data_IF_123267676497
#
_entry.id   IF_123267676497
#
_cell.length_a   1.000
_cell.length_b   1.000
_cell.length_c   1.000
_cell.angle_alpha   90.00
_cell.angle_beta   90.00
_cell.angle_gamma   90.00
#
_symmetry.space_group_name_H-M   'P 1'
#
loop_
_entity.id
_entity.type
_entity.pdbx_description
1 polymer ?
#
# COMPACT_ATOMS: atom_id res chain seq x y z
N UNK A 1 -24.26 -12.42 19.43
CA UNK A 1 -23.10 -12.88 20.23
C UNK A 1 -23.59 -12.82 21.76
N UNK A 2 -22.96 -13.72 22.45
CA UNK A 2 -22.88 -13.46 24.12
C UNK A 2 -21.62 -12.86 24.49
N UNK A 3 -22.17 -12.06 26.12
CA UNK A 3 -20.98 -11.70 26.81
C UNK A 3 -19.86 -12.48 27.06
N UNK A 4 -20.37 -13.64 27.13
CA UNK A 4 -19.15 -14.61 27.84
C UNK A 4 -18.20 -14.72 26.70
N UNK A 5 -18.75 -15.32 25.51
CA UNK A 5 -17.55 -14.91 23.85
C UNK A 5 -16.59 -13.52 24.28
N UNK A 6 -17.86 -11.88 24.19
CA UNK A 6 -16.87 -11.25 24.37
C UNK A 6 -15.94 -10.95 25.21
N UNK A 7 -16.00 -11.38 26.30
CA UNK A 7 -14.88 -11.27 27.30
C UNK A 7 -13.82 -12.67 27.37
N UNK A 8 -14.01 -13.35 26.76
CA UNK A 8 -13.05 -15.18 26.32
C UNK A 8 -11.71 -13.97 25.01
N UNK A 9 -12.59 -13.25 24.45
CA UNK A 9 -11.64 -12.33 23.09
C UNK A 9 -11.22 -11.54 23.11
N UNK A 10 -11.49 -10.69 24.40
CA UNK A 10 -10.67 -9.33 24.98
C UNK A 10 -9.54 -9.80 26.30
N UNK A 11 -10.15 -11.39 26.55
CA UNK A 11 -8.75 -11.95 27.55
C UNK A 11 -7.93 -12.12 26.53
N UNK A 12 -7.96 -13.21 25.38
CA UNK A 12 -7.21 -13.41 24.34
C UNK A 12 -6.55 -12.61 23.64
N UNK A 13 -6.77 -11.47 23.24
CA UNK A 13 -6.68 -10.30 22.82
C UNK A 13 -5.19 -9.36 23.85
N UNK A 14 -5.16 -10.00 25.22
CA UNK A 14 -5.10 -9.19 26.32
C UNK A 14 -5.39 -7.42 26.59
N UNK A 15 -6.82 -7.59 26.00
CA UNK A 15 -7.46 -6.47 26.01
C UNK A 15 -7.63 -5.64 27.26
N UNK A 16 -7.04 -4.46 27.92
CA UNK A 16 -7.72 -3.48 29.39
C UNK A 16 -9.17 -3.28 28.81
N UNK A 17 -9.85 -3.10 29.76
CA UNK A 17 -11.51 -2.59 29.71
C UNK A 17 -11.55 -1.06 28.93
N UNK A 18 -10.64 -0.72 29.70
CA UNK A 18 -10.71 1.30 28.73
C UNK A 18 -9.78 0.70 27.04
N UNK A 19 -9.36 0.50 26.74
CA UNK A 19 -8.90 -0.16 25.93
C UNK A 19 -9.68 -0.49 24.88
N UNK A 20 -10.67 -1.58 25.39
CA UNK A 20 -12.01 -2.03 24.35
C UNK A 20 -13.16 -1.17 24.28
N UNK A 21 -13.45 -0.04 25.84
CA UNK A 21 -13.91 0.93 25.77
C UNK A 21 -13.72 2.16 24.52
N UNK A 22 -12.52 2.69 24.40
CA UNK A 22 -11.81 3.43 23.27
C UNK A 22 -12.13 3.04 22.43
N UNK A 23 -11.70 1.70 21.36
CA UNK A 23 -11.71 1.00 20.34
C UNK A 23 -13.07 0.87 20.11
N UNK A 24 -13.72 0.70 20.86
CA UNK A 24 -15.47 0.63 20.80
C UNK A 24 -16.56 1.82 20.68
N UNK A 25 -15.72 2.83 21.07
CA UNK A 25 -16.67 4.24 20.66
C UNK A 25 -17.70 3.68 22.30
N UNK A 26 -17.18 3.23 23.24
CA UNK A 26 -17.98 3.52 24.31
C UNK A 26 -17.34 3.94 25.64
N UNK A 27 -18.69 4.56 26.35
CA UNK A 27 -18.09 5.04 28.38
C UNK A 27 -17.74 3.70 28.61
N UNK A 28 -16.47 3.74 29.35
CA UNK A 28 -15.72 2.90 30.13
C UNK A 28 -16.65 1.93 31.24
N UNK A 29 -17.63 2.69 31.61
CA UNK A 29 -18.43 2.95 32.76
C UNK A 29 -19.18 1.26 31.88
N UNK A 30 -20.04 1.99 30.77
CA UNK A 30 -20.80 1.16 30.39
C UNK A 30 -20.00 -0.45 30.14
N UNK A 31 -19.16 -0.04 29.40
CA UNK A 31 -18.28 -1.76 29.06
C UNK A 31 -17.32 -2.69 29.95
N UNK A 32 -17.23 -1.70 31.77
CA UNK A 32 -16.89 -2.25 33.17
C UNK A 32 -18.19 -3.33 33.20
N UNK A 33 -19.59 -2.61 33.33
CA UNK A 33 -20.58 -3.27 33.88
C UNK A 33 -21.24 -4.34 33.23
N UNK A 34 -20.72 -4.13 31.86
CA UNK A 34 -20.82 -5.82 31.03
C UNK A 34 -19.72 -7.02 31.48
N UNK A 35 -18.76 -6.34 31.30
CA UNK A 35 -17.01 -7.19 31.58
C UNK A 35 -17.71 -7.39 33.25
N UNK A 36 -18.11 -6.97 33.75
CA UNK A 36 -18.00 -7.46 35.42
C UNK A 36 -19.50 -8.52 35.35
N UNK A 37 -20.20 -8.17 34.49
CA UNK A 37 -21.73 -8.81 34.90
C UNK A 37 -22.52 -8.26 35.67
N UNK A 38 -22.63 -7.07 35.77
CA UNK A 38 -23.42 -5.75 36.88
C UNK A 38 -24.85 -5.62 35.32
N UNK A 39 -24.45 -5.34 34.28
CA UNK A 39 -25.34 -5.52 33.21
C UNK A 39 -25.86 -6.73 32.60
N UNK A 40 -26.98 -7.71 32.96
CA UNK A 40 -27.30 -9.16 32.29
C UNK A 40 -27.88 -8.70 30.97
N UNK A 41 -28.32 -7.62 30.16
CA UNK A 41 -28.90 -7.48 29.33
C UNK A 41 -28.56 -6.37 28.18
N UNK A 42 -27.04 -6.11 27.91
CA UNK A 42 -26.72 -5.08 27.39
C UNK A 42 -27.76 -4.65 25.80
N UNK A 43 -27.89 -3.54 25.45
CA UNK A 43 -28.43 -3.09 24.26
C UNK A 43 -27.83 -3.77 22.94
N UNK A 44 -28.62 -4.31 21.87
CA UNK A 44 -28.07 -5.02 20.83
C UNK A 44 -26.89 -3.80 20.02
N UNK A 45 -27.03 -2.70 20.00
CA UNK A 45 -25.96 -1.52 19.53
C UNK A 45 -24.68 -1.93 20.39
N UNK A 46 -24.92 -1.85 21.45
CA UNK A 46 -24.01 -2.14 22.66
C UNK A 46 -22.70 -3.65 21.95
N UNK A 47 -23.50 -4.40 22.17
CA UNK A 47 -22.83 -5.24 21.83
C UNK A 47 -22.27 -6.06 20.35
N UNK A 48 -22.99 -5.19 19.25
CA UNK A 48 -22.56 -4.99 18.07
C UNK A 48 -20.92 -4.32 17.91
N UNK A 49 -20.88 -3.05 18.77
CA UNK A 49 -19.50 -1.99 18.60
C UNK A 49 -18.87 -2.82 19.50
N UNK A 50 -19.04 -3.50 20.71
CA UNK A 50 -17.71 -4.72 21.12
C UNK A 50 -17.60 -5.46 20.25
N UNK A 51 -17.91 -6.28 19.63
CA UNK A 51 -17.98 -7.82 18.57
C UNK A 51 -17.03 -6.60 17.57
N UNK A 52 -17.63 -5.44 16.85
CA UNK A 52 -17.15 -4.89 15.69
C UNK A 52 -15.38 -4.56 16.38
N UNK A 53 -15.24 -3.80 17.67
CA UNK A 53 -13.98 -3.49 18.08
C UNK A 53 -12.76 -4.92 18.07
N UNK A 54 -13.80 -5.90 18.83
CA UNK A 54 -12.99 -7.37 18.98
C UNK A 54 -12.63 -7.52 17.61
N UNK A 55 -13.52 -7.70 16.54
CA UNK A 55 -12.50 -8.67 15.74
C UNK A 55 -12.11 -7.51 14.65
N UNK A 56 -11.48 -6.37 14.88
CA UNK A 56 -11.04 -5.47 14.61
C UNK A 56 -9.40 -5.64 14.91
N UNK A 57 -9.43 -5.91 16.34
CA UNK A 57 -8.05 -5.99 17.13
C UNK A 57 -7.29 -7.55 16.98
N UNK A 58 -8.47 -8.88 16.67
CA UNK A 58 -7.90 -10.26 16.13
C UNK A 58 -7.70 -9.82 14.79
N UNK A 59 -8.21 -9.05 13.81
CA UNK A 59 -7.07 -8.49 12.79
C UNK A 59 -6.38 -7.98 12.40
N UNK A 60 -6.01 -7.36 13.36
CA UNK A 60 -4.52 -6.65 13.65
C UNK A 60 -3.46 -7.75 14.37
N UNK A 61 -4.05 -8.67 15.32
CA UNK A 61 -3.03 -9.52 15.44
C UNK A 61 -2.80 -10.43 14.51
N UNK A 62 -3.65 -10.95 13.76
CA UNK A 62 -3.25 -11.56 12.62
C UNK A 62 -2.00 -11.26 11.76
N UNK A 63 -2.47 -10.23 11.09
CA UNK A 63 -1.89 -9.17 10.62
C UNK A 63 -0.43 -9.27 10.92
N UNK A 64 -0.10 -8.22 12.71
CA UNK A 64 1.11 -8.58 12.76
C UNK A 64 1.91 -9.91 12.88
N UNK A 65 0.97 -10.97 12.99
CA UNK A 65 2.00 -12.28 13.43
C UNK A 65 2.30 -12.60 11.70
N UNK A 66 1.79 -12.29 11.04
CA UNK A 66 1.69 -12.87 9.54
C UNK A 66 3.08 -11.60 9.01
N UNK A 67 3.46 -10.63 9.37
CA UNK A 67 4.49 -9.06 9.63
C UNK A 67 5.47 -9.91 9.95
N UNK A 68 5.69 -10.64 11.31
CA UNK A 68 6.31 -11.19 11.99
C UNK A 68 7.98 -12.17 11.13
N UNK A 69 6.55 -13.32 10.73
CA UNK A 69 6.53 -14.34 10.15
C UNK A 69 7.55 -14.01 8.65
N UNK A 70 6.67 -12.91 8.28
CA UNK A 70 7.05 -12.85 6.84
C UNK A 70 9.03 -12.18 7.17
N UNK A 71 8.81 -11.28 7.94
CA UNK A 71 10.29 -10.10 8.38
C UNK A 71 11.28 -11.41 8.99
N UNK A 72 10.77 -12.35 9.54
CA UNK A 72 11.57 -13.65 9.57
C UNK A 72 12.44 -14.30 8.55
N UNK A 73 11.46 -14.75 7.58
CA UNK A 73 11.53 -15.42 6.44
C UNK A 73 12.56 -14.38 5.61
N UNK A 74 12.68 -13.63 5.35
CA UNK A 74 13.20 -12.63 4.71
C UNK A 74 14.87 -12.36 5.28
N UNK A 75 14.69 -12.31 6.35
CA UNK A 75 16.18 -12.50 7.56
C UNK A 75 17.03 -13.78 7.63
N UNK A 76 16.22 -14.70 7.12
CA UNK A 76 16.73 -16.11 7.08
C UNK A 76 17.13 -16.65 5.48
N UNK A 77 16.51 -15.52 4.62
CA UNK A 77 17.15 -15.84 3.00
C UNK A 77 17.59 -14.52 2.40
N UNK A 78 18.64 -13.82 3.00
CA UNK A 78 19.19 -12.62 2.58
C UNK A 78 19.46 -12.68 1.06
N UNK A 79 20.13 -13.57 0.48
CA UNK A 79 20.62 -13.59 -0.39
C UNK A 79 19.74 -14.06 -1.83
N UNK A 80 18.24 -14.14 -1.60
CA UNK A 80 17.42 -15.07 -1.91
C UNK A 80 16.45 -13.60 -2.26
N UNK A 81 16.06 -13.54 -3.91
CA UNK A 81 14.63 -12.99 -4.08
C UNK A 81 13.67 -13.48 -3.56
N UNK A 82 12.82 -12.96 -2.48
CA UNK A 82 11.80 -13.05 -1.72
C UNK A 82 10.90 -13.35 -2.58
N UNK A 83 10.91 -14.95 -2.79
CA UNK A 83 9.56 -16.00 -3.49
C UNK A 83 8.42 -15.24 -2.69
N UNK A 84 7.45 -14.41 -2.88
CA UNK A 84 6.44 -14.06 -2.10
C UNK A 84 5.22 -15.33 -2.23
N UNK A 85 5.52 -15.64 -3.10
CA UNK A 85 4.69 -17.51 -3.76
C UNK A 85 4.71 -18.38 -2.45
N UNK A 86 6.61 -18.79 -2.55
CA UNK A 86 7.02 -19.67 -1.80
C UNK A 86 6.79 -19.86 -0.17
N UNK A 87 6.79 -18.17 0.02
CA UNK A 87 5.99 -17.88 1.46
C UNK A 87 5.25 -17.69 1.52
N UNK A 88 4.12 -17.34 1.07
CA UNK A 88 2.57 -17.63 1.60
C UNK A 88 2.32 -19.33 1.23
N UNK A 89 2.83 -19.97 0.67
CA UNK A 89 2.58 -21.03 0.75
C UNK A 89 3.07 -22.15 2.08
N UNK A 90 4.58 -21.56 2.67
CA UNK A 90 4.45 -21.89 4.11
C UNK A 90 3.87 -21.59 4.82
N UNK A 91 3.44 -20.31 4.63
CA UNK A 91 2.85 -19.26 5.69
C UNK A 91 0.87 -20.71 5.71
N UNK A 92 0.70 -20.53 4.42
CA UNK A 92 -0.96 -21.13 4.56
C UNK A 92 -0.56 -22.61 5.29
N UNK A 93 0.52 -23.43 4.88
CA UNK A 93 0.85 -24.77 5.26
C UNK A 93 0.81 -24.53 6.62
N UNK A 94 1.81 -23.71 7.19
CA UNK A 94 1.80 -23.43 8.78
C UNK A 94 0.66 -23.39 9.83
N UNK A 95 -0.02 -22.50 8.90
CA UNK A 95 -1.49 -22.09 10.00
C UNK A 95 -2.60 -22.75 9.61
N UNK A 96 -2.72 -23.93 8.66
CA UNK A 96 -3.71 -25.09 7.96
C UNK A 96 -4.76 -24.07 7.59
N UNK A 97 -4.08 -22.95 6.72
CA UNK A 97 -4.85 -22.04 5.98
C UNK A 97 -5.12 -22.62 4.67
N UNK A 98 -5.77 -23.71 3.82
CA UNK A 98 -6.09 -23.82 2.43
C UNK A 98 -6.00 -22.75 1.62
N UNK A 99 -7.43 -22.42 0.81
CA UNK A 99 -8.01 -21.25 0.34
C UNK A 99 -8.50 -20.25 0.86
N UNK A 100 -8.27 -20.42 2.73
CA UNK A 100 -8.45 -18.95 3.21
C UNK A 100 -7.90 -18.02 2.63
N UNK A 101 -8.76 -16.72 2.93
CA UNK A 101 -7.88 -15.07 2.36
C UNK A 101 -6.81 -15.47 3.88
N UNK A 102 -5.50 -14.81 3.22
CA UNK A 102 -4.51 -14.37 4.26
C UNK A 102 -4.69 -13.04 5.22
N UNK A 103 -4.56 -13.39 6.00
CA UNK A 103 -4.64 -12.17 7.34
C UNK A 103 -4.70 -10.73 7.16
N UNK A 104 -3.97 -10.51 5.54
CA UNK A 104 -3.72 -9.02 5.19
C UNK A 104 -4.74 -8.98 3.87
N UNK A 105 -5.12 -10.36 3.06
CA UNK A 105 -5.96 -10.49 1.70
C UNK A 105 -6.83 -10.19 1.99
N UNK A 106 -7.46 -8.57 1.13
CA UNK A 106 -8.77 -8.33 0.79
C UNK A 106 -9.20 -9.35 0.41
N UNK A 107 -10.97 -10.35 1.14
CA UNK A 107 -11.92 -11.14 0.36
C UNK A 107 -12.50 -10.92 -1.13
N UNK A 108 -11.37 -11.29 -1.88
CA UNK A 108 -11.93 -11.23 -3.10
C UNK A 108 -13.47 -10.88 -3.34
N UNK A 109 -14.11 -9.71 -3.68
CA UNK A 109 -15.67 -9.78 -3.97
C UNK A 109 -16.39 -10.57 -4.71
N UNK A 110 -16.79 -11.42 -3.85
CA UNK A 110 -17.95 -12.23 -4.26
C UNK A 110 -18.73 -12.14 -3.19
N UNK A 111 -19.48 -11.05 -3.55
CA UNK A 111 -20.78 -11.27 -2.71
C UNK A 111 -21.29 -10.78 -1.11
N UNK A 112 -21.33 -9.59 -0.85
CA UNK A 112 -22.50 -9.98 0.61
C UNK A 112 -21.53 -9.77 1.69
N UNK A 113 -20.53 -9.06 2.27
CA UNK A 113 -20.69 -9.31 3.83
C UNK A 113 -19.53 -7.71 4.27
N UNK A 114 -21.22 -6.72 4.28
CA UNK A 114 -20.58 -5.69 4.82
C UNK A 114 -19.91 -4.78 5.69
N UNK A 115 -19.57 -6.37 6.65
CA UNK A 115 -18.76 -6.60 7.74
C UNK A 115 -16.95 -6.23 7.40
N UNK A 116 -17.07 -7.25 6.31
CA UNK A 116 -15.64 -7.44 6.07
C UNK A 116 -15.26 -6.16 5.31
N UNK A 117 -15.65 -5.38 4.66
CA UNK A 117 -15.52 -3.94 3.88
C UNK A 117 -15.10 -3.33 5.30
N UNK A 118 -15.82 -2.83 5.81
CA UNK A 118 -15.41 -1.27 6.87
C UNK A 118 -14.17 -1.94 8.01
N UNK A 119 -14.09 -3.15 8.11
CA UNK A 119 -13.06 -3.38 8.92
C UNK A 119 -11.43 -3.04 8.37
N UNK A 120 -11.42 -3.30 6.99
CA UNK A 120 -10.44 -3.15 6.17
C UNK A 120 -10.30 -1.42 5.51
N UNK A 121 -11.26 -0.32 5.56
CA UNK A 121 -10.80 0.72 5.68
C UNK A 121 -10.59 1.53 6.93
N UNK A 122 -9.89 1.10 8.00
CA UNK A 122 -9.18 1.96 9.37
C UNK A 122 -8.25 1.62 8.92
N UNK A 123 -7.31 3.22 8.84
CA UNK A 123 -6.34 3.54 8.63
C UNK A 123 -5.31 3.37 9.61
N UNK A 124 -5.75 2.92 10.79
CA UNK A 124 -4.61 2.10 12.03
C UNK A 124 -3.88 0.85 11.11
N UNK A 125 -4.72 0.05 10.51
CA UNK A 125 -4.11 -1.05 10.10
C UNK A 125 -2.65 -0.68 9.15
N UNK A 126 -3.15 0.22 8.34
CA UNK A 126 -1.97 0.89 7.51
C UNK A 126 -1.07 1.53 8.07
N UNK A 127 -1.51 1.99 9.10
CA UNK A 127 -0.32 2.94 9.90
C UNK A 127 0.49 1.63 10.66
N UNK A 128 -0.13 1.11 11.47
CA UNK A 128 0.60 -0.34 12.38
C UNK A 128 1.13 -0.94 11.51
N UNK A 129 0.92 -1.20 9.64
CA UNK A 129 1.88 -2.56 8.84
C UNK A 129 2.79 -1.71 8.52
N UNK A 130 2.73 -0.26 8.18
CA UNK A 130 3.77 0.56 7.75
C UNK A 130 4.83 0.98 8.88
N UNK A 131 4.42 0.73 10.11
CA UNK A 131 5.31 1.32 11.48
C UNK A 131 5.94 -0.28 11.71
N UNK A 132 5.43 -1.50 11.42
CA UNK A 132 6.20 -2.82 11.16
C UNK A 132 7.15 -2.82 10.83
N UNK A 133 6.51 -2.40 9.28
CA UNK A 133 7.62 -2.68 8.52
C UNK A 133 8.76 -1.36 8.22
N UNK A 134 8.35 -0.57 8.48
CA UNK A 134 8.90 0.28 9.59
C UNK A 134 9.92 1.17 8.56
N UNK A 135 10.87 0.63 8.52
CA UNK A 135 12.17 0.65 7.75
C UNK A 135 12.45 -0.11 6.69
N UNK A 136 11.60 -0.61 6.15
CA UNK A 136 11.84 -1.54 5.27
C UNK A 136 10.92 -0.76 3.91
N UNK A 137 11.80 0.29 3.79
CA UNK A 137 10.88 1.10 2.11
C UNK A 137 10.88 0.31 0.92
N UNK A 138 10.67 -0.89 0.80
CA UNK A 138 10.09 -2.24 -0.07
C UNK A 138 9.38 -2.66 -0.21
N UNK A 139 8.50 -2.58 0.57
CA UNK A 139 7.36 -3.11 0.98
C UNK A 139 6.17 -1.81 0.79
N UNK A 140 5.25 -2.65 -0.52
CA UNK A 140 3.86 -1.78 -0.55
C UNK A 140 2.45 -2.91 -0.57
N UNK A 141 1.83 -2.05 -0.56
CA UNK A 141 0.23 -2.76 0.00
C UNK A 141 -0.33 -2.04 -1.22
N UNK A 142 -0.89 -3.38 -1.97
CA UNK A 142 -1.57 -3.36 -3.30
C UNK A 142 -2.93 -4.00 -3.18
N UNK A 143 -4.27 -3.22 -3.31
CA UNK A 143 -5.58 -4.25 -3.13
C UNK A 143 -5.23 -4.61 -1.91
N UNK A 144 -4.76 -4.55 -0.80
CA UNK A 144 -4.65 -5.18 0.46
C UNK A 144 -3.91 -6.19 0.46
N UNK A 145 -2.81 -6.32 -0.37
CA UNK A 145 -1.52 -7.18 -1.21
C UNK A 145 -0.62 -6.76 -0.58
N UNK A 146 0.70 -7.02 0.41
CA UNK A 146 1.40 -7.22 0.29
C UNK A 146 2.42 -7.27 -0.49
N UNK A 147 3.54 -6.42 -1.05
CA UNK A 147 4.48 -6.27 -1.82
C UNK A 147 5.35 -6.29 -1.46
N UNK A 148 6.24 -7.38 -1.80
CA UNK A 148 7.97 -6.78 -0.70
C UNK A 148 8.39 -6.58 -2.41
N UNK A 149 9.31 -5.17 -2.56
CA UNK A 149 9.93 -5.00 -3.64
C UNK A 149 12.07 -5.38 -2.95
N UNK A 150 12.41 -6.15 -4.13
CA UNK A 150 14.18 -5.71 -3.86
C UNK A 150 14.90 -4.50 -3.73
N UNK A 151 15.90 -4.53 -3.05
CA UNK A 151 16.44 -3.21 -2.88
C UNK A 151 17.02 -2.99 -4.48
N UNK A 152 16.46 -1.48 -5.18
CA UNK A 152 17.52 -1.15 -6.07
C UNK A 152 18.85 -1.36 -6.45
N UNK A 153 19.69 -2.18 -7.26
CA UNK A 153 20.85 -2.26 -7.40
C UNK A 153 21.17 -0.49 -7.83
N UNK A 154 22.40 -0.14 -8.14
CA UNK A 154 23.79 1.19 -8.31
C UNK A 154 22.60 2.02 -9.37
N UNK A 155 22.42 1.12 -10.48
CA UNK A 155 21.90 1.43 -11.95
C UNK A 155 20.80 2.19 -11.55
N UNK A 156 19.74 1.00 -11.33
CA UNK A 156 18.35 1.87 -10.69
C UNK A 156 18.68 3.12 -10.46
N UNK A 157 19.34 3.24 -9.46
CA UNK A 157 19.52 4.45 -8.52
C UNK A 157 19.84 5.92 -9.11
N UNK A 158 20.72 5.32 -10.14
CA UNK A 158 21.65 6.39 -11.01
C UNK A 158 20.50 6.71 -11.81
N UNK A 159 20.20 6.08 -12.61
CA UNK A 159 18.59 6.24 -12.95
C UNK A 159 17.53 7.59 -12.50
N UNK A 160 17.42 6.91 -11.24
CA UNK A 160 16.36 8.16 -10.69
C UNK A 160 16.57 9.11 -10.32
N UNK A 161 17.61 9.16 -9.89
CA UNK A 161 18.60 10.11 -9.64
C UNK A 161 19.24 11.56 -10.83
N UNK A 162 19.46 10.94 -11.89
CA UNK A 162 19.88 11.92 -12.83
C UNK A 162 18.36 11.99 -13.43
N UNK A 163 17.22 11.41 -13.57
CA UNK A 163 15.42 11.64 -14.18
C UNK A 163 15.44 13.19 -13.67
N UNK A 164 15.20 12.78 -11.35
CA UNK A 164 14.67 13.52 -10.88
C UNK A 164 15.39 14.99 -10.76
N UNK A 165 16.71 15.07 -11.26
CA UNK A 165 17.12 16.15 -11.22
C UNK A 165 17.03 16.77 -12.30
N UNK A 166 16.68 16.16 -13.54
CA UNK A 166 16.31 16.77 -14.69
C UNK A 166 14.44 17.46 -15.15
N UNK A 167 13.89 16.49 -14.19
CA UNK A 167 12.51 16.81 -14.01
C UNK A 167 12.47 18.54 -12.93
N UNK A 168 13.36 18.24 -11.98
CA UNK A 168 12.86 19.37 -10.85
C UNK A 168 13.80 20.61 -11.58
N UNK A 169 14.62 20.59 -12.10
CA UNK A 169 15.21 21.51 -12.54
C UNK A 169 14.66 21.95 -13.96
N UNK A 170 13.60 20.95 -14.62
CA UNK A 170 12.31 21.73 -15.43
C UNK A 170 11.53 23.04 -14.86
N UNK A 171 10.88 21.95 -13.71
CA UNK A 171 9.62 22.60 -12.84
C UNK A 171 10.56 23.73 -12.48
N UNK A 172 11.53 23.94 -11.72
CA UNK A 172 11.70 25.44 -11.02
C UNK A 172 12.07 26.44 -12.37
N UNK A 173 12.90 26.28 -13.86
CA UNK A 173 12.59 27.01 -14.80
C UNK A 173 11.37 27.45 -15.27
N UNK A 174 9.90 26.80 -15.58
CA UNK A 174 8.83 26.99 -16.17
C UNK A 174 7.78 27.46 -14.90
N UNK A 175 8.31 27.90 -13.84
CA UNK A 175 7.74 28.40 -12.84
C UNK A 175 6.26 27.72 -12.53
N UNK A 176 6.67 26.19 -12.30
CA UNK A 176 5.01 25.16 -12.31
C UNK A 176 5.00 25.02 -11.24
N UNK A 177 3.45 25.21 -10.84
CA UNK A 177 2.92 24.60 -9.25
C UNK A 177 3.25 23.22 -9.09
N UNK A 178 4.16 22.72 -9.72
CA UNK A 178 4.10 20.80 -9.80
C UNK A 178 5.61 21.10 -8.66
N UNK A 179 5.42 19.77 -7.74
CA UNK A 179 6.73 19.08 -7.21
C UNK A 179 6.71 17.67 -7.15
N UNK A 180 8.18 17.50 -7.57
CA UNK A 180 9.12 15.61 -7.92
C UNK A 180 9.03 15.49 -6.56
N UNK A 181 9.19 14.27 -6.12
CA UNK A 181 9.57 13.39 -5.62
C UNK A 181 10.39 12.78 -5.80
N UNK A 182 11.33 12.06 -5.55
CA UNK A 182 11.92 10.75 -5.66
C UNK A 182 12.44 10.46 -4.37
N UNK A 183 11.95 8.35 -4.61
CA UNK A 183 12.28 7.49 -3.53
C UNK A 183 12.12 8.23 -1.86
N UNK A 184 10.98 6.82 -1.44
CA UNK A 184 10.53 6.43 -0.33
C UNK A 184 8.98 7.84 0.23
N UNK A 185 8.65 8.53 -0.62
CA UNK A 185 7.49 9.04 -0.77
C UNK A 185 5.98 7.76 -0.44
N UNK A 186 5.35 8.14 0.27
CA UNK A 186 4.28 6.91 0.46
C UNK A 186 3.54 7.54 -0.66
N UNK A 187 2.23 7.26 -1.23
CA UNK A 187 1.07 7.35 -1.99
C UNK A 187 -0.06 6.52 -2.07
N UNK A 188 -1.05 7.14 -1.25
CA UNK A 188 -1.98 6.60 -0.91
C UNK A 188 -3.35 6.54 -1.63
N UNK A 189 -3.14 5.41 -2.97
CA UNK A 189 -3.60 5.56 -4.53
C UNK A 189 -4.68 5.90 -4.33
N UNK A 190 -5.75 4.96 -3.83
CA UNK A 190 -7.41 5.35 -3.94
C UNK A 190 -7.94 5.74 -2.49
N UNK A 191 -7.33 6.84 -2.13
CA UNK A 191 -8.03 7.83 -0.55
C UNK A 191 -8.77 7.01 0.44
N UNK A 192 -8.21 5.37 0.23
CA UNK A 192 -8.26 4.71 0.46
C UNK A 192 -7.02 4.03 1.86
N UNK A 193 -7.43 2.66 2.58
CA UNK A 193 -6.14 2.52 3.64
C UNK A 193 -5.49 0.62 2.91
N UNK A 194 -5.89 0.63 1.81
CA UNK A 194 -5.79 -0.49 0.65
C UNK A 194 -4.92 -0.59 -0.30
N UNK A 195 -4.52 0.49 -0.86
CA UNK A 195 -3.42 0.42 -1.83
C UNK A 195 -2.12 1.87 -1.41
N UNK A 196 -1.19 1.36 -0.67
CA UNK A 196 -0.06 2.11 -0.57
C UNK A 196 1.03 2.00 -1.57
N UNK A 197 1.71 2.49 -2.13
CA UNK A 197 2.72 2.50 -3.13
C UNK A 197 4.06 3.22 -2.68
N UNK A 198 4.83 2.90 -3.20
CA UNK A 198 6.36 3.86 -3.07
C UNK A 198 7.12 3.90 -4.05
N UNK A 199 6.27 4.66 -5.39
CA UNK A 199 7.18 5.08 -6.60
C UNK A 199 8.28 5.54 -6.63
N UNK A 200 9.24 5.38 -7.55
CA UNK A 200 10.69 5.89 -7.63
C UNK A 200 10.23 7.71 -8.22
N UNK A 201 10.20 7.70 -8.97
CA UNK A 201 9.55 9.27 -8.98
C UNK A 201 8.18 9.75 -9.01
N UNK A 202 7.97 10.71 -8.11
CA UNK A 202 6.03 11.29 -8.27
C UNK A 202 6.45 12.87 -8.60
N UNK A 203 5.34 12.87 -9.30
CA UNK A 203 5.20 14.71 -9.95
C UNK A 203 3.63 14.91 -9.12
N UNK A 204 3.87 15.25 -8.28
CA UNK A 204 2.34 16.21 -8.01
C UNK A 204 1.87 17.66 -8.19
N UNK A 205 1.16 18.06 -8.99
CA UNK A 205 0.42 19.18 -9.44
C UNK A 205 -0.30 19.88 -8.53
N UNK A 206 -1.50 19.26 -7.92
CA UNK A 206 -2.43 19.80 -6.67
C UNK A 206 -1.97 19.06 -5.60
N UNK A 207 -1.20 20.31 -4.74
CA UNK A 207 -0.34 20.50 -3.81
C UNK A 207 -1.36 20.03 -2.21
N UNK A 208 -2.97 20.20 -2.59
CA UNK A 208 -3.63 19.35 -1.52
C UNK A 208 -3.54 18.75 -0.97
N UNK A 209 -3.10 17.71 -2.26
CA UNK A 209 -2.88 15.81 -1.66
C UNK A 209 -1.57 15.63 -1.09
N UNK A 210 -0.88 16.85 -0.20
CA UNK A 210 0.33 16.22 0.60
C UNK A 210 -0.74 16.56 2.02
N UNK A 211 -0.27 15.16 2.52
CA UNK A 211 -0.53 14.99 4.54
C UNK A 211 0.55 15.01 4.68
N UNK A 212 0.59 14.88 5.94
CA UNK A 212 1.92 14.20 6.66
C UNK A 212 2.74 13.31 6.31
N UNK A 213 1.67 12.37 5.98
CA UNK A 213 2.40 10.72 5.76
C UNK A 213 2.85 10.65 4.44
N UNK A 214 1.99 11.28 3.04
CA UNK A 214 2.32 11.15 2.23
C UNK A 214 1.50 11.62 1.08
N UNK A 215 1.44 11.19 -0.55
CA UNK A 215 0.63 11.77 -1.63
C UNK A 215 -1.05 11.12 -0.80
N UNK A 216 -2.18 11.76 -1.01
CA UNK A 216 -3.27 10.61 -0.97
C UNK A 216 -4.24 11.50 -1.98
N UNK A 217 -4.19 10.16 -2.89
CA UNK A 217 -4.80 9.90 -3.76
C UNK A 217 -3.67 9.75 -5.19
N UNK A 218 -4.31 9.85 -6.38
CA UNK A 218 -3.27 9.47 -7.78
C UNK A 218 -2.68 10.93 -8.17
N UNK A 219 -1.35 11.10 -8.10
CA UNK A 219 -0.49 12.05 -8.32
C UNK A 219 -0.66 12.64 -9.84
N UNK A 220 -0.09 13.54 -10.43
CA UNK A 220 -0.27 13.46 -11.73
C UNK A 220 0.81 12.65 -13.07
N UNK A 221 2.10 12.89 -12.61
CA UNK A 221 2.80 11.50 -13.13
C UNK A 221 3.43 10.81 -12.08
N UNK A 222 3.57 9.43 -12.23
CA UNK A 222 4.59 8.79 -11.63
C UNK A 222 5.47 7.82 -12.61
N UNK A 223 6.72 7.74 -12.05
CA UNK A 223 7.60 6.65 -13.02
C UNK A 223 8.41 5.82 -12.28
N UNK A 224 8.24 4.02 -12.69
CA UNK A 224 9.12 3.05 -12.10
C UNK A 224 10.21 3.06 -12.78
N UNK A 225 11.39 2.85 -12.29
CA UNK A 225 12.63 2.11 -12.89
C UNK A 225 12.66 0.63 -12.17
N UNK A 226 12.38 -0.39 -13.36
CA UNK A 226 11.86 -1.39 -12.84
C UNK A 226 13.46 -2.47 -12.77
N UNK A 227 13.58 -3.07 -11.69
CA UNK A 227 14.24 -4.64 -11.73
C UNK A 227 13.87 -5.51 -12.12
N UNK A 228 14.67 -6.68 -12.79
CA UNK A 228 14.24 -7.73 -12.95
C UNK A 228 12.74 -8.47 -12.16
N UNK A 229 13.10 -8.71 -10.53
CA UNK A 229 12.25 -8.90 -10.07
C UNK A 229 10.74 -8.62 -9.84
N UNK A 230 10.55 -6.94 -9.87
CA UNK A 230 9.40 -6.47 -10.18
C UNK A 230 8.50 -5.82 -11.68
N UNK A 231 9.48 -6.57 -12.31
CA UNK A 231 9.13 -5.93 -14.03
C UNK A 231 7.80 -6.84 -14.30
N UNK A 232 7.72 -8.25 -13.88
CA UNK A 232 5.72 -8.66 -14.26
C UNK A 232 4.71 -7.88 -13.55
N UNK A 233 4.99 -7.31 -12.58
CA UNK A 233 4.31 -6.77 -11.65
C UNK A 233 3.80 -4.88 -11.95
N UNK A 234 5.01 -4.82 -12.25
CA UNK A 234 5.19 -3.10 -12.41
C UNK A 234 4.95 -2.80 -13.80
N UNK A 235 4.84 -3.91 -15.18
CA UNK A 235 4.10 -3.81 -16.29
C UNK A 235 2.57 -3.97 -16.35
N UNK A 236 2.05 -4.58 -15.76
CA UNK A 236 0.64 -5.12 -15.58
C UNK A 236 0.07 -4.62 -14.14
N UNK A 237 0.30 -4.84 -12.84
CA UNK A 237 -0.75 -4.50 -11.68
C UNK A 237 -0.74 -3.25 -11.70
N UNK A 238 0.38 -2.34 -11.42
CA UNK A 238 0.77 -1.23 -11.05
C UNK A 238 0.05 -0.20 -12.24
N UNK A 239 0.59 -0.30 -13.71
CA UNK A 239 -0.06 0.16 -14.84
C UNK A 239 -1.48 0.29 -14.74
N UNK A 240 -2.47 -1.06 -14.61
CA UNK A 240 -3.79 -0.58 -14.26
C UNK A 240 -4.32 0.06 -13.18
N UNK A 241 -3.71 -0.09 -11.91
CA UNK A 241 -3.85 0.40 -10.55
C UNK A 241 -3.44 2.03 -11.41
N UNK A 242 -2.60 2.21 -11.45
CA UNK A 242 -2.58 4.02 -11.60
C UNK A 242 -3.33 4.58 -12.38
N UNK A 243 -3.59 4.19 -13.76
CA UNK A 243 -4.48 4.63 -14.98
C UNK A 243 -5.94 4.66 -14.75
N UNK A 244 -6.37 3.42 -13.64
CA UNK A 244 -7.66 3.43 -12.72
C UNK A 244 -8.10 4.64 -11.83
N UNK A 245 -6.92 4.94 -11.12
CA UNK A 245 -7.06 6.09 -9.87
C UNK A 245 -7.08 7.21 -9.87
N UNK A 246 -6.42 7.65 -11.76
CA UNK A 246 -6.35 8.91 -11.99
C UNK A 246 -5.34 9.97 -12.32
N UNK A 247 -4.37 8.95 -12.50
CA UNK A 247 -2.77 9.03 -12.65
C UNK A 247 -2.44 9.59 -14.12
N UNK A 248 -2.20 10.92 -14.54
CA UNK A 248 -2.50 11.11 -15.66
C UNK A 248 -1.16 10.84 -16.78
N UNK A 249 -0.45 10.33 -16.40
CA UNK A 249 1.04 9.84 -16.47
C UNK A 249 1.56 8.88 -16.27
N UNK A 250 1.73 7.49 -16.55
CA UNK A 250 2.95 6.55 -16.00
C UNK A 250 4.01 6.23 -17.07
N UNK A 251 5.24 6.47 -16.68
CA UNK A 251 6.56 5.84 -16.86
C UNK A 251 6.83 4.61 -16.87
N UNK A 252 7.21 3.66 -17.29
CA UNK A 252 8.48 2.21 -16.75
C UNK A 252 8.99 2.81 -17.64
N UNK A 253 10.37 2.53 -17.22
CA UNK A 253 12.01 2.58 -17.52
C UNK A 253 11.90 1.01 -16.99
N UNK A 254 12.66 0.61 -18.10
CA UNK A 254 13.40 -0.88 -18.15
C UNK A 254 14.99 -0.88 -19.09
N UNK A 255 16.05 -0.46 -17.85
CA UNK A 255 17.53 -0.25 -18.38
C UNK A 255 17.77 -1.71 -18.85
N UNK A 256 17.29 -2.91 -18.80
CA UNK A 256 17.38 -4.21 -19.19
C UNK A 256 17.38 -4.10 -20.55
N UNK A 257 16.01 -3.82 -21.08
CA UNK A 257 15.23 -3.47 -22.27
C UNK A 257 15.91 -2.50 -23.21
N UNK A 258 16.33 -1.63 -22.13
CA UNK A 258 16.77 0.05 -22.91
C UNK A 258 15.74 0.84 -23.35
N UNK A 259 14.70 0.70 -22.77
CA UNK A 259 13.04 1.17 -23.33
C UNK A 259 12.78 1.90 -22.37
N UNK A 260 11.87 3.18 -22.63
CA UNK A 260 10.49 3.79 -21.66
C UNK A 260 9.14 3.40 -22.57
N UNK A 261 8.18 2.89 -21.58
CA UNK A 261 7.12 2.78 -21.60
C UNK A 261 6.09 3.59 -21.41
N UNK A 262 5.21 4.39 -22.00
CA UNK A 262 4.36 5.92 -21.37
C UNK A 262 2.91 5.22 -21.54
N UNK A 263 2.37 5.83 -20.79
CA UNK A 263 0.83 5.26 -20.69
C UNK A 263 0.30 7.15 -20.22
N UNK A 264 -0.81 7.40 -20.53
CA UNK A 264 -1.41 8.46 -20.61
C UNK A 264 -2.92 8.37 -20.53
N UNK A 265 -3.47 9.34 -19.62
CA UNK A 265 -5.10 9.46 -19.27
C UNK A 265 -5.99 9.56 -20.32
N UNK A 266 -6.99 9.26 -20.88
CA UNK A 266 -7.54 9.44 -21.84
C UNK A 266 -7.66 8.60 -23.01
N UNK A 267 -6.41 7.90 -23.25
CA UNK A 267 -5.80 7.33 -24.53
C UNK A 267 -6.29 5.80 -24.19
N UNK A 268 -6.82 4.55 -24.68
CA UNK A 268 -7.37 4.08 -24.72
C UNK A 268 -6.15 2.29 -24.47
N UNK A 269 -5.24 2.74 -22.97
CA UNK A 269 -4.75 1.63 -22.44
C UNK A 269 -3.31 1.13 -23.41
N UNK A 270 -3.52 2.26 -24.37
CA UNK A 270 -1.68 2.65 -26.04
C UNK A 270 -0.99 2.76 -24.97
N UNK A 271 -0.05 1.74 -24.59
CA UNK A 271 1.48 1.79 -24.75
C UNK A 271 2.14 2.55 -25.61
N UNK A 272 2.64 3.69 -25.54
CA UNK A 272 3.71 4.65 -26.47
C UNK A 272 5.41 3.77 -25.69
N UNK A 273 6.10 2.86 -26.79
CA UNK A 273 7.23 2.45 -26.62
C UNK A 273 8.57 3.29 -27.23
N UNK A 274 9.47 3.71 -26.58
CA UNK A 274 10.40 4.07 -27.14
C UNK A 274 11.77 3.78 -26.72
N UNK A 275 12.87 3.60 -27.65
CA UNK A 275 14.28 3.72 -27.26
C UNK A 275 15.04 4.27 -26.22
N UNK A 276 15.69 4.00 -25.37
CA UNK A 276 16.71 5.19 -24.31
C UNK A 276 17.41 6.38 -25.00
N UNK A 277 17.03 6.48 -26.76
CA UNK A 277 18.21 7.16 -27.66
C UNK A 277 16.95 8.09 -27.95
N UNK A 278 15.76 7.87 -27.64
CA UNK A 278 14.88 8.42 -28.33
C UNK A 278 14.09 9.42 -27.48
N UNK A 279 13.44 10.91 -28.06
CA UNK A 279 13.10 12.55 -26.92
C UNK A 279 11.75 11.44 -26.87
N UNK A 280 11.41 11.61 -25.43
CA UNK A 280 10.21 11.15 -24.60
C UNK A 280 9.92 12.25 -24.67
N UNK A 281 8.51 12.63 -25.26
CA UNK A 281 7.38 13.50 -24.87
C UNK A 281 7.03 13.72 -23.62
N UNK A 282 6.34 14.42 -22.27
CA UNK A 282 6.03 14.29 -21.15
C UNK A 282 4.38 15.25 -21.37
N UNK A 283 3.85 14.11 -21.16
CA UNK A 283 1.91 14.80 -21.47
C UNK A 283 1.66 15.80 -20.81
N UNK A 284 1.58 15.27 -19.86
CA UNK A 284 1.28 16.32 -18.51
C UNK A 284 1.81 17.98 -18.19
N UNK A 285 2.66 18.08 -19.11
CA UNK A 285 3.44 19.29 -19.53
C UNK A 285 3.42 19.60 -21.07
N UNK A 286 2.37 18.51 -21.84
CA UNK A 286 2.23 18.90 -23.31
C UNK A 286 2.95 18.69 -24.25
N UNK A 287 4.15 17.94 -23.65
CA UNK A 287 4.90 18.30 -24.38
C UNK A 287 6.15 18.73 -24.63
N UNK A 288 6.15 20.07 -23.94
CA UNK A 288 7.40 20.92 -23.52
C UNK A 288 8.60 19.92 -22.98
N UNK A 289 8.24 19.14 -21.94
CA UNK A 289 9.32 18.52 -21.31
C UNK A 289 9.77 17.23 -22.53
N UNK A 290 10.79 17.30 -22.64
CA UNK A 290 11.52 15.94 -23.50
C UNK A 290 12.50 15.41 -22.52
N UNK A 291 12.42 13.90 -22.80
CA UNK A 291 13.69 13.44 -21.92
C UNK A 291 14.29 11.55 -22.85
N UNK A 292 15.46 12.19 -22.95
CA UNK A 292 16.24 11.34 -23.79
C UNK A 292 17.10 10.54 -22.70
N UNK A 293 16.75 9.16 -22.41
CA UNK A 293 17.72 8.68 -21.17
C UNK A 293 18.95 8.37 -21.43
N UNK A 294 19.15 8.38 -22.78
CA UNK A 294 20.87 8.59 -22.91
C UNK A 294 21.75 9.61 -22.52
N UNK A 295 20.96 10.24 -22.41
CA UNK A 295 21.46 11.45 -22.28
C UNK A 295 21.78 12.29 -20.72
N UNK A 296 21.05 11.80 -20.09
CA UNK A 296 20.85 11.95 -18.37
C UNK A 296 22.24 11.25 -17.96
#
# INVERSE_FOLDING_TARGET
>A
MDVKELKERKKALKLTTAQLAFIAELPIGTVSKIMTGETRNPSYVTIEKLDKALAHEEMLARVHAYVEELMAYIHEHPEESVDQIRFERQYRKAHNLDNSPLPYAMPRTTQNNALDTELFHDSRVNEEICAQLGESRWIELMDGRLIINEMPDMNHQIIVQKLGKFIDAFIDNNIGKCKMFNVGINVFLDEDDYTLVIPDIVVLCDQSKLGQKGIIGAPDWVIEVISPSTRSYDYNRKMHKYMATGVREYWIIDPLKEKVITYVEGETLMAHVYDFTESVPVYIYGGKLQICISEL
#
